data_IF_553192233959
#
_entry.id   IF_553192233959
#
_cell.length_a   1.000
_cell.length_b   1.000
_cell.length_c   1.000
_cell.angle_alpha   90.00
_cell.angle_beta   90.00
_cell.angle_gamma   90.00
#
_symmetry.space_group_name_H-M   'P 1'
#
loop_
_entity.id
_entity.type
_entity.pdbx_description
1 polymer ?
#
# COMPACT_ATOMS: atom_id res chain seq x y z
N UNK A 1 -4.03 -0.82 1.77
CA UNK A 1 -4.35 0.69 1.21
C UNK A 1 -5.41 -0.15 -0.11
N UNK A 2 -6.16 1.36 0.07
CA UNK A 2 -7.89 1.20 -0.47
C UNK A 2 -8.36 2.48 -1.09
N UNK A 3 -8.12 2.61 -2.44
CA UNK A 3 -7.92 3.60 -3.45
C UNK A 3 -9.94 4.10 -3.92
N UNK A 4 -10.56 4.71 -3.55
CA UNK A 4 -11.65 5.11 -4.24
C UNK A 4 -11.73 6.70 -4.67
N UNK A 5 -12.42 6.35 -5.93
CA UNK A 5 -12.98 7.44 -6.79
C UNK A 5 -14.04 8.12 -6.79
N UNK A 6 -14.30 9.18 -6.71
CA UNK A 6 -16.15 10.20 -6.46
C UNK A 6 -17.11 9.11 -7.57
N UNK A 7 -16.27 8.57 -8.57
CA UNK A 7 -17.34 8.17 -9.69
C UNK A 7 -18.14 6.71 -9.12
N UNK A 8 -17.37 5.62 -8.60
CA UNK A 8 -17.63 4.45 -8.03
C UNK A 8 -18.41 4.54 -6.39
N UNK A 9 -19.64 3.65 -6.06
CA UNK A 9 -19.49 3.80 -4.82
C UNK A 9 -18.66 2.41 -3.90
N UNK A 10 -17.88 1.92 -4.47
CA UNK A 10 -16.86 1.02 -4.27
C UNK A 10 -15.08 1.54 -4.40
N UNK A 11 -14.63 0.65 -3.63
CA UNK A 11 -13.50 0.90 -3.79
C UNK A 11 -12.56 0.25 -5.68
N UNK A 12 -11.90 1.46 -6.04
CA UNK A 12 -11.55 0.94 -7.30
C UNK A 12 -10.10 0.55 -7.55
N UNK A 13 -9.82 0.41 -6.60
CA UNK A 13 -7.96 -0.50 -5.66
C UNK A 13 -8.00 -0.46 -4.92
N UNK A 14 -7.58 -2.00 -4.62
CA UNK A 14 -7.25 -2.30 -3.03
C UNK A 14 -5.91 -3.53 -3.41
N UNK A 15 -4.82 -2.41 -2.37
CA UNK A 15 -3.62 -4.05 -2.15
C UNK A 15 -3.04 -3.96 -0.87
N UNK A 16 -3.44 -5.40 -0.46
CA UNK A 16 -2.24 -5.69 0.58
C UNK A 16 -0.88 -5.42 1.03
N UNK A 17 -0.67 -4.71 2.00
CA UNK A 17 0.57 -4.16 2.40
C UNK A 17 1.12 -5.63 2.93
N UNK A 18 1.56 -6.65 2.45
CA UNK A 18 2.52 -7.72 3.30
C UNK A 18 4.10 -7.12 3.21
N UNK A 19 4.55 -7.26 4.69
CA UNK A 19 5.84 -7.31 4.45
C UNK A 19 6.85 -8.59 4.36
N UNK A 20 8.04 -8.53 3.72
CA UNK A 20 8.04 -10.02 2.90
C UNK A 20 9.92 -9.67 3.83
N UNK A 21 10.28 -11.25 4.27
CA UNK A 21 11.42 -11.64 5.39
C UNK A 21 12.42 -11.13 4.27
N UNK A 22 13.35 -10.27 4.41
CA UNK A 22 14.55 -10.13 3.06
C UNK A 22 15.47 -12.12 2.99
N UNK A 23 15.34 -12.45 4.11
CA UNK A 23 16.29 -13.62 3.88
C UNK A 23 15.29 -14.63 3.14
N UNK A 24 14.03 -15.27 3.93
CA UNK A 24 13.34 -16.21 3.51
C UNK A 24 12.36 -16.03 2.47
N UNK A 25 12.01 -14.35 1.94
CA UNK A 25 11.35 -14.20 1.11
C UNK A 25 9.91 -14.66 1.25
N UNK A 26 9.45 -15.13 2.35
CA UNK A 26 7.89 -15.41 2.89
C UNK A 26 7.61 -14.02 3.19
N UNK A 27 5.75 -13.94 3.07
CA UNK A 27 4.73 -13.07 3.72
C UNK A 27 4.88 -12.88 5.60
N UNK A 28 5.60 -12.08 6.00
CA UNK A 28 5.22 -11.57 7.62
C UNK A 28 3.79 -11.31 7.76
N UNK A 29 3.30 -11.77 7.98
CA UNK A 29 1.56 -11.61 8.20
C UNK A 29 1.76 -11.09 10.27
N UNK A 30 2.08 -10.10 10.40
CA UNK A 30 1.87 -9.18 11.60
C UNK A 30 0.65 -8.25 11.69
N UNK A 31 -0.06 -8.50 12.87
CA UNK A 31 -1.51 -8.01 12.68
C UNK A 31 -1.50 -6.95 13.34
N UNK A 32 0.04 -6.43 13.63
CA UNK A 32 0.53 -5.52 14.68
C UNK A 32 0.28 -4.11 13.77
N UNK A 33 0.81 -4.79 12.71
CA UNK A 33 1.50 -3.09 11.87
C UNK A 33 0.55 -2.87 11.15
N UNK A 34 0.54 -1.54 10.88
CA UNK A 34 -0.67 -0.40 9.82
C UNK A 34 0.34 0.51 9.04
N UNK A 35 -0.66 0.92 8.40
CA UNK A 35 -0.01 2.06 7.18
C UNK A 35 -0.39 3.29 7.95
N UNK A 36 1.13 3.84 8.37
CA UNK A 36 1.47 4.94 8.29
C UNK A 36 0.92 6.53 7.62
N UNK A 37 1.48 5.81 6.39
CA UNK A 37 1.41 7.16 5.62
C UNK A 37 0.81 6.49 4.03
N UNK A 38 0.17 7.61 3.92
CA UNK A 38 -0.20 7.35 1.76
C UNK A 38 0.42 8.41 1.19
N UNK A 39 0.69 8.61 0.28
CA UNK A 39 0.70 9.94 -0.50
C UNK A 39 0.97 9.69 -2.42
N UNK A 40 0.07 10.33 -2.97
CA UNK A 40 -0.61 10.25 -4.36
C UNK A 40 0.23 11.34 -4.96
N UNK A 41 1.08 10.88 -6.07
CA UNK A 41 1.57 12.12 -6.98
C UNK A 41 1.07 12.60 -7.99
N UNK A 42 0.34 14.02 -7.80
CA UNK A 42 -0.83 13.91 -8.77
C UNK A 42 0.11 14.02 -10.23
N UNK A 43 -1.14 13.90 -11.15
CA UNK A 43 -0.92 13.74 -12.49
C UNK A 43 0.27 12.09 -12.97
N UNK A 44 -0.19 11.81 -11.92
CA UNK A 44 0.88 10.34 -12.18
C UNK A 44 -0.27 9.07 -11.72
N UNK A 45 0.12 8.08 -12.26
CA UNK A 45 -0.18 6.58 -11.71
C UNK A 45 0.24 6.00 -10.39
N UNK A 46 1.40 6.77 -9.88
CA UNK A 46 2.36 6.11 -8.73
C UNK A 46 1.86 6.95 -7.72
N UNK A 47 1.46 5.44 -6.38
CA UNK A 47 1.34 6.27 -4.80
C UNK A 47 1.85 5.06 -4.42
N UNK A 48 2.96 6.30 -3.05
CA UNK A 48 3.72 5.56 -1.66
C UNK A 48 3.27 5.91 -1.05
N UNK A 49 3.18 4.16 -0.15
CA UNK A 49 3.01 3.89 1.39
C UNK A 49 4.17 3.33 1.79
N UNK A 50 3.77 3.87 3.29
CA UNK A 50 4.69 3.94 4.44
C UNK A 50 3.93 2.64 5.68
N UNK A 51 4.57 1.82 5.82
CA UNK A 51 3.94 1.22 7.37
C UNK A 51 4.65 1.70 8.97
N UNK A 52 3.98 1.36 9.85
CA UNK A 52 4.55 1.21 10.91
C UNK A 52 6.03 0.96 11.45
N UNK A 53 6.72 -0.19 10.52
CA UNK A 53 8.04 -0.47 10.31
C UNK A 53 8.93 0.13 9.77
N UNK A 54 8.77 0.94 9.40
CA UNK A 54 9.57 1.73 8.27
C UNK A 54 9.80 1.15 7.06
N UNK A 55 8.81 0.38 6.43
CA UNK A 55 8.52 -0.33 5.25
C UNK A 55 7.95 0.19 3.87
N UNK A 56 8.73 0.84 2.95
CA UNK A 56 7.68 1.74 2.12
C UNK A 56 7.94 1.11 0.51
N UNK A 57 6.81 1.10 -0.25
CA UNK A 57 6.25 0.47 -1.22
C UNK A 57 5.70 1.65 -2.12
N UNK A 58 5.90 1.70 -3.27
CA UNK A 58 5.58 2.35 -4.52
C UNK A 58 4.99 1.64 -5.13
N UNK A 59 3.43 2.03 -5.67
CA UNK A 59 2.03 1.19 -5.93
C UNK A 59 2.27 1.91 -7.19
N UNK A 60 2.03 1.04 -8.59
CA UNK A 60 1.73 1.51 -10.10
C UNK A 60 0.22 1.46 -9.95
N UNK A 61 -0.55 2.34 -9.84
CA UNK A 61 -2.17 2.12 -10.56
C UNK A 61 -2.41 2.36 -11.53
N UNK A 62 -2.61 0.68 -11.93
CA UNK A 62 -3.22 -0.01 -13.53
C UNK A 62 -4.83 -0.23 -13.35
#
# INVERSE_FOLDING_TARGET
>A
VFVYHKAFPMPVLSFKFNNTDPLSGHEIDDAAQFISSVCWRGQSSTLVAANSTGNIKILEMV
#
